data_IF_407977694876
#
_entry.id   IF_407977694876
#
_cell.length_a   1.000
_cell.length_b   1.000
_cell.length_c   1.000
_cell.angle_alpha   90.00
_cell.angle_beta   90.00
_cell.angle_gamma   90.00
#
_symmetry.space_group_name_H-M   'P 1'
#
loop_
_entity.id
_entity.type
_entity.pdbx_description
1 polymer ?
#
# COMPACT_ATOMS: atom_id res chain seq x y z
N UNK A 1 -4.06 -22.63 23.39
CA UNK A 1 -4.79 -21.56 22.60
C UNK A 1 -4.39 -19.65 22.81
N UNK A 2 -5.18 -19.22 23.53
CA UNK A 2 -4.74 -18.00 23.95
C UNK A 2 -3.29 -17.48 24.65
N UNK A 3 -2.55 -18.58 24.51
CA UNK A 3 -1.12 -17.79 24.59
C UNK A 3 -0.34 -17.90 22.72
N UNK A 4 -0.70 -18.54 22.02
CA UNK A 4 -0.84 -18.51 20.45
C UNK A 4 -1.07 -17.51 19.79
N UNK A 5 -2.55 -16.97 20.32
CA UNK A 5 -2.59 -16.01 19.72
C UNK A 5 -2.63 -15.00 20.47
N UNK A 6 -1.82 -14.51 21.64
CA UNK A 6 -1.08 -13.44 21.97
C UNK A 6 -0.17 -13.43 20.92
N UNK A 7 0.88 -14.54 21.11
CA UNK A 7 2.07 -14.53 20.78
C UNK A 7 1.81 -13.55 19.04
N UNK A 8 0.94 -14.37 18.60
CA UNK A 8 0.32 -14.43 17.29
C UNK A 8 0.10 -12.33 16.85
N UNK A 9 -0.72 -12.07 17.63
CA UNK A 9 -1.17 -10.55 17.54
C UNK A 9 0.24 -9.77 18.19
N UNK A 10 1.01 -10.31 19.01
CA UNK A 10 2.42 -9.21 19.39
C UNK A 10 3.10 -9.30 18.62
N UNK A 11 3.39 -10.36 17.34
CA UNK A 11 4.11 -10.20 16.32
C UNK A 11 3.67 -9.27 15.26
N UNK A 12 2.17 -9.20 15.03
CA UNK A 12 1.64 -8.32 14.12
C UNK A 12 2.01 -6.96 14.34
N UNK A 13 1.69 -6.68 15.97
CA UNK A 13 1.74 -5.64 16.58
C UNK A 13 3.33 -5.11 15.84
N UNK A 14 4.29 -5.57 16.46
CA UNK A 14 5.89 -5.30 16.37
C UNK A 14 6.12 -5.10 15.05
N UNK A 15 5.37 -5.83 13.76
CA UNK A 15 6.36 -6.03 12.56
C UNK A 15 5.20 -5.22 11.89
N UNK A 16 4.70 -4.31 12.49
CA UNK A 16 3.37 -3.33 11.63
C UNK A 16 2.24 -4.21 10.87
N UNK A 17 1.99 -5.44 11.06
CA UNK A 17 0.56 -6.31 10.47
C UNK A 17 1.53 -6.90 9.42
N UNK A 18 2.83 -6.74 8.95
CA UNK A 18 3.83 -7.47 7.90
C UNK A 18 3.27 -8.59 8.04
N UNK A 19 3.62 -9.19 9.52
CA UNK A 19 4.15 -10.96 10.11
C UNK A 19 2.41 -11.85 9.06
N UNK A 20 1.43 -11.26 8.97
CA UNK A 20 0.54 -12.07 8.46
C UNK A 20 0.82 -12.02 6.91
N UNK A 21 1.11 -10.51 6.35
CA UNK A 21 1.10 -10.67 5.14
C UNK A 21 2.09 -11.75 4.17
N UNK A 22 3.32 -12.29 5.20
CA UNK A 22 4.41 -12.60 4.70
C UNK A 22 3.96 -14.38 5.06
N UNK A 23 3.06 -14.46 5.82
CA UNK A 23 2.62 -16.04 6.14
C UNK A 23 1.64 -16.05 4.70
N UNK A 24 0.92 -15.52 3.97
CA UNK A 24 0.19 -15.95 3.41
C UNK A 24 1.17 -16.47 1.99
N UNK A 25 2.17 -15.87 1.72
CA UNK A 25 3.37 -15.85 0.77
C UNK A 25 3.56 -17.19 1.00
N UNK A 26 3.65 -17.97 1.90
CA UNK A 26 4.11 -19.49 2.11
C UNK A 26 3.53 -20.31 1.42
N UNK A 27 2.63 -20.31 0.55
CA UNK A 27 2.13 -21.64 -0.31
C UNK A 27 2.89 -21.11 -1.80
N UNK A 28 3.26 -19.99 -2.24
CA UNK A 28 4.20 -19.04 -2.99
C UNK A 28 5.81 -20.06 -3.06
N UNK A 29 6.15 -20.09 -1.64
CA UNK A 29 7.81 -20.91 -1.36
C UNK A 29 7.82 -22.54 -1.84
N UNK A 30 6.60 -22.92 -1.48
CA UNK A 30 6.90 -24.55 -1.67
C UNK A 30 6.47 -24.81 -3.56
N UNK A 31 5.65 -23.39 -4.29
CA UNK A 31 5.40 -23.82 -5.59
C UNK A 31 6.35 -23.44 -6.05
N UNK A 32 7.55 -22.44 -5.66
CA UNK A 32 8.88 -22.28 -6.28
C UNK A 32 9.65 -23.35 -5.84
N UNK A 33 9.89 -23.95 -5.16
CA UNK A 33 10.66 -25.37 -4.52
C UNK A 33 9.86 -26.32 -5.76
N UNK A 34 9.10 -26.54 -5.74
CA UNK A 34 8.35 -27.80 -6.81
C UNK A 34 9.08 -27.08 -8.33
N UNK A 35 9.24 -26.42 -8.88
CA UNK A 35 9.41 -25.86 -9.98
C UNK A 35 10.72 -25.47 -10.20
N UNK A 36 11.53 -25.25 -8.87
CA UNK A 36 13.49 -25.82 -9.09
C UNK A 36 13.74 -27.16 -8.79
N UNK A 37 12.55 -28.14 -7.91
CA UNK A 37 12.72 -29.57 -8.03
C UNK A 37 12.51 -30.15 -9.41
N UNK A 38 11.72 -30.25 -10.34
CA UNK A 38 10.85 -30.89 -11.14
C UNK A 38 11.37 -30.44 -12.78
N UNK A 39 11.44 -29.08 -12.64
CA UNK A 39 11.86 -28.41 -13.90
C UNK A 39 12.81 -27.62 -14.60
N UNK A 40 13.55 -27.08 -13.62
CA UNK A 40 15.13 -26.91 -13.84
C UNK A 40 16.10 -27.80 -13.09
N UNK A 41 15.59 -28.60 -12.21
CA UNK A 41 16.16 -29.87 -11.69
C UNK A 41 17.57 -29.12 -11.28
N UNK A 42 18.00 -28.10 -10.36
CA UNK A 42 18.51 -27.46 -10.15
C UNK A 42 19.44 -27.16 -8.90
N UNK A 43 18.33 -27.98 -7.93
CA UNK A 43 17.94 -27.99 -6.59
C UNK A 43 18.16 -29.53 -6.45
N UNK A 44 18.37 -30.16 -5.35
CA UNK A 44 18.32 -31.40 -4.88
C UNK A 44 17.04 -31.77 -3.62
N UNK A 45 17.47 -30.45 -2.72
CA UNK A 45 16.55 -30.81 -1.64
C UNK A 45 15.89 -29.24 -1.26
N UNK A 46 14.83 -29.09 -0.05
CA UNK A 46 14.24 -28.06 -0.11
C UNK A 46 15.61 -27.31 0.68
N UNK A 47 16.88 -28.02 1.71
CA UNK A 47 17.44 -27.08 2.36
C UNK A 47 18.38 -26.16 1.18
N UNK A 48 18.83 -27.27 0.03
CA UNK A 48 19.46 -26.58 -0.99
C UNK A 48 18.66 -25.04 -1.24
N UNK A 49 17.25 -25.33 -1.56
CA UNK A 49 16.69 -24.07 -1.98
C UNK A 49 16.50 -23.01 -1.33
N UNK A 50 16.66 -23.11 0.15
CA UNK A 50 16.70 -21.85 1.45
C UNK A 50 18.05 -21.29 0.85
N UNK A 51 18.87 -22.42 1.52
CA UNK A 51 20.29 -21.76 1.32
C UNK A 51 20.34 -21.29 0.16
N UNK A 52 19.75 -21.28 -1.56
CA UNK A 52 20.42 -20.73 -2.57
C UNK A 52 19.43 -19.52 -2.54
N UNK A 53 18.20 -19.20 -2.31
CA UNK A 53 17.53 -18.18 -2.26
C UNK A 53 17.71 -16.79 -0.77
N UNK A 54 17.54 -17.69 0.07
CA UNK A 54 18.49 -17.16 1.43
C UNK A 54 19.77 -16.70 2.27
N UNK A 55 20.59 -16.72 1.55
CA UNK A 55 21.59 -16.82 2.33
C UNK A 55 22.11 -15.41 1.68
N UNK A 56 23.43 -14.68 2.44
CA UNK A 56 23.83 -13.36 2.21
C UNK A 56 24.61 -13.42 1.39
N UNK A 57 25.09 -14.71 0.11
CA UNK A 57 26.19 -14.68 -0.96
C UNK A 57 25.42 -14.68 -2.23
N UNK A 58 23.86 -14.51 -1.99
CA UNK A 58 23.17 -13.73 -3.29
C UNK A 58 22.91 -12.44 -3.74
N UNK A 59 24.18 -11.90 -2.85
CA UNK A 59 24.83 -10.19 -3.81
C UNK A 59 24.64 -10.67 -5.16
N UNK A 60 24.43 -9.60 -5.83
CA UNK A 60 24.62 -9.23 -7.49
C UNK A 60 24.94 -10.71 -8.37
N UNK A 61 24.70 -11.97 -8.09
CA UNK A 61 24.48 -12.97 -9.61
C UNK A 61 22.83 -12.63 -10.09
N UNK A 62 23.33 -11.74 -10.89
CA UNK A 62 22.15 -11.80 -11.98
C UNK A 62 22.19 -12.89 -12.37
N UNK A 63 21.03 -13.67 -12.42
CA UNK A 63 20.30 -15.38 -12.86
C UNK A 63 20.75 -14.73 -13.94
N UNK A 64 21.49 -15.95 -14.26
CA UNK A 64 22.06 -16.19 -15.99
C UNK A 64 21.26 -15.73 -17.33
N UNK A 65 20.83 -14.79 -17.52
CA UNK A 65 20.09 -14.66 -18.76
C UNK A 65 19.72 -15.54 -19.90
N UNK A 66 18.46 -16.23 -18.85
CA UNK A 66 17.56 -16.75 -19.76
C UNK A 66 16.10 -17.30 -18.61
N UNK A 67 15.84 -16.88 -17.50
CA UNK A 67 14.31 -17.55 -17.00
C UNK A 67 13.61 -16.12 -15.73
N UNK A 68 14.47 -14.86 -15.85
CA UNK A 68 14.24 -14.08 -15.02
C UNK A 68 13.20 -13.72 -15.19
N UNK A 69 12.30 -14.03 -16.16
CA UNK A 69 11.00 -13.18 -16.33
C UNK A 69 9.28 -13.95 -15.79
N UNK A 70 9.93 -15.48 -15.69
CA UNK A 70 9.28 -16.34 -14.85
C UNK A 70 9.41 -16.44 -13.24
N UNK A 71 10.61 -16.77 -12.91
CA UNK A 71 11.23 -16.89 -11.57
C UNK A 71 11.13 -15.28 -10.95
N UNK A 72 10.16 -14.67 -10.25
CA UNK A 72 10.03 -13.41 -9.72
C UNK A 72 10.22 -13.78 -7.99
N UNK A 73 11.66 -13.62 -8.11
CA UNK A 73 12.51 -14.63 -6.73
C UNK A 73 12.40 -13.47 -5.64
N UNK A 74 12.58 -12.51 -5.81
CA UNK A 74 11.46 -11.11 -5.30
C UNK A 74 10.45 -11.47 -4.26
N UNK A 75 9.49 -12.28 -4.69
CA UNK A 75 8.40 -12.41 -3.88
C UNK A 75 8.37 -13.71 -2.75
N UNK A 76 9.27 -14.47 -2.45
CA UNK A 76 9.29 -15.63 -1.45
C UNK A 76 9.08 -14.45 -0.07
N UNK A 77 8.53 -15.55 1.29
CA UNK A 77 8.32 -14.85 2.25
C UNK A 77 9.48 -15.00 3.08
N UNK A 78 9.34 -13.49 3.58
CA UNK A 78 10.43 -12.74 3.63
C UNK A 78 12.09 -12.82 3.57
N UNK A 79 11.71 -12.86 2.06
CA UNK A 79 12.87 -12.22 1.42
C UNK A 79 12.47 -10.78 0.69
N UNK A 80 13.52 -9.95 1.25
CA UNK A 80 13.64 -8.90 0.80
C UNK A 80 14.92 -8.27 -0.42
N UNK A 81 14.46 -7.64 -1.25
CA UNK A 81 15.42 -7.19 -2.58
C UNK A 81 16.19 -6.26 -2.26
N UNK A 82 17.43 -6.68 -2.60
CA UNK A 82 18.57 -5.22 -2.20
C UNK A 82 18.41 -4.11 -2.47
N UNK A 83 17.44 -4.17 -3.73
CA UNK A 83 17.02 -2.44 -4.01
C UNK A 83 15.99 -1.95 -3.07
N UNK A 84 14.96 -2.69 -2.76
CA UNK A 84 13.84 -2.17 -1.52
C UNK A 84 14.80 -2.03 -0.79
N UNK A 85 14.29 -1.25 -0.36
CA UNK A 85 14.71 -0.18 1.30
C UNK A 85 14.63 -0.84 2.28
N UNK A 86 15.14 -1.47 3.17
CA UNK A 86 15.02 -2.53 4.17
C UNK A 86 13.52 -2.12 4.99
N UNK A 87 12.34 -3.04 4.23
CA UNK A 87 11.33 -2.59 5.52
C UNK A 87 11.75 -3.32 6.43
N UNK A 88 12.32 -3.03 7.16
CA UNK A 88 12.36 -2.45 8.86
C UNK A 88 10.96 -1.55 8.09
N UNK A 89 9.41 -2.68 8.79
CA UNK A 89 8.90 -2.14 9.66
C UNK A 89 8.94 -1.47 10.71
N UNK A 90 9.76 -0.99 10.70
CA UNK A 90 9.92 0.18 11.84
C UNK A 90 8.59 0.42 12.18
N UNK A 91 8.22 0.10 13.46
CA UNK A 91 6.86 1.12 14.10
C UNK A 91 7.49 2.31 14.34
N UNK A 92 7.07 3.18 13.54
CA UNK A 92 6.73 4.29 13.48
C UNK A 92 6.08 4.82 14.55
N UNK A 93 6.70 4.26 15.90
CA UNK A 93 6.47 5.17 16.65
C UNK A 93 5.83 6.74 16.67
N UNK A 94 5.19 7.04 16.18
CA UNK A 94 5.15 9.02 15.96
C UNK A 94 4.97 8.89 17.36
N UNK A 95 5.59 9.89 17.40
CA UNK A 95 5.30 11.00 18.61
C UNK A 95 4.18 11.66 18.57
N UNK A 96 2.96 10.96 19.27
CA UNK A 96 1.83 11.52 19.45
C UNK A 96 2.24 13.39 20.03
N UNK A 97 2.04 14.31 19.86
CA UNK A 97 2.50 15.35 20.39
C UNK A 97 1.44 15.52 21.66
N UNK A 98 1.70 15.46 22.74
CA UNK A 98 1.24 15.39 24.14
C UNK A 98 -0.13 17.11 24.20
N UNK A 99 -0.10 17.56 23.04
CA UNK A 99 -1.01 18.58 22.74
C UNK A 99 -1.05 19.32 21.28
N UNK A 100 -2.68 19.20 20.90
CA UNK A 100 -2.42 19.89 19.94
C UNK A 100 -3.17 21.40 19.93
N UNK A 101 -2.58 21.80 19.57
CA UNK A 101 -2.89 23.39 19.31
C UNK A 101 -3.69 23.62 18.28
N UNK A 102 -4.69 24.07 18.33
CA UNK A 102 -5.84 24.65 17.36
C UNK A 102 -5.90 25.63 17.54
N UNK A 103 -5.01 26.68 17.30
CA UNK A 103 -5.55 28.19 17.18
C UNK A 103 -5.90 28.62 15.78
N UNK A 104 -7.54 28.24 16.33
CA UNK A 104 -8.55 28.85 15.58
C UNK A 104 -8.34 30.48 15.54
N UNK A 105 -8.05 30.87 14.13
CA UNK A 105 -8.45 32.73 13.91
C UNK A 105 -9.87 33.07 14.35
N UNK A 106 -10.46 33.12 15.14
CA UNK A 106 -11.54 33.44 15.18
C UNK A 106 -12.10 34.97 14.30
N UNK A 107 -12.16 35.01 13.16
CA UNK A 107 -12.78 35.93 12.34
C UNK A 107 -13.90 36.34 12.23
N UNK A 108 -13.89 37.88 13.53
CA UNK A 108 -15.78 38.39 13.78
C UNK A 108 -15.96 38.81 12.24
N UNK A 109 -16.70 37.70 11.33
CA UNK A 109 -17.57 38.48 10.51
C UNK A 109 -18.37 39.74 10.74
N UNK A 110 -18.30 40.51 10.27
CA UNK A 110 -19.43 42.00 10.87
C UNK A 110 -20.67 41.16 9.81
N UNK A 111 -21.46 41.81 10.38
CA UNK A 111 -22.97 41.14 9.44
C UNK A 111 -23.29 42.03 8.37
N UNK A 112 -22.69 41.92 7.33
CA UNK A 112 -23.36 43.11 6.40
C UNK A 112 -24.54 42.67 6.46
N UNK A 113 -25.55 43.72 6.62
CA UNK A 113 -26.94 44.08 6.43
C UNK A 113 -27.36 44.31 4.91
N UNK A 114 -28.03 43.03 4.71
CA UNK A 114 -28.22 43.00 3.44
C UNK A 114 -29.31 44.10 3.24
N UNK A 115 -29.10 44.76 2.48
CA UNK A 115 -30.35 46.10 2.80
C UNK A 115 -30.54 45.43 0.69
N UNK A 116 -31.95 45.08 0.83
CA UNK A 116 -32.20 44.78 -0.88
C UNK A 116 -33.02 46.27 -1.30
N UNK A 117 -31.88 47.16 -1.52
CA UNK A 117 -32.44 47.82 -2.84
C UNK A 117 -33.14 46.92 -3.75
N UNK A 118 -34.63 47.47 -4.44
CA UNK A 118 -34.87 46.75 -4.77
C UNK A 118 -34.35 46.82 -6.28
N UNK A 119 -33.23 46.16 -6.41
CA UNK A 119 -32.30 46.10 -7.85
C UNK A 119 -33.27 44.90 -8.62
N UNK A 120 -34.32 44.96 -8.61
CA UNK A 120 -35.02 43.62 -9.73
C UNK A 120 -34.83 44.09 -11.19
N UNK A 121 -33.71 43.81 -11.47
CA UNK A 121 -33.75 43.19 -13.11
C UNK A 121 -34.85 42.98 -13.39
N UNK A 122 -35.84 43.62 -13.80
CA UNK A 122 -36.96 43.53 -14.87
C UNK A 122 -36.84 42.82 -15.92
N UNK A 123 -36.82 41.18 -16.46
CA UNK A 123 -36.72 40.83 -17.99
C UNK A 123 -38.13 41.59 -18.52
N UNK A 124 -37.64 42.47 -19.40
CA UNK A 124 -38.53 42.95 -20.59
C UNK A 124 -39.52 41.63 -21.49
N UNK A 125 -38.59 40.41 -21.16
CA UNK A 125 -39.94 39.81 -21.84
C UNK A 125 -39.71 38.23 -21.61
N UNK A 126 -40.26 38.06 -20.15
CA UNK A 126 -40.39 36.71 -19.43
C UNK A 126 -40.96 35.53 -20.50
N UNK A 127 -41.55 36.03 -21.03
CA UNK A 127 -42.23 34.64 -22.36
C UNK A 127 -40.70 34.24 -23.44
N UNK A 128 -39.92 34.49 -23.31
CA UNK A 128 -38.80 34.17 -24.18
C UNK A 128 -37.47 32.86 -23.57
N UNK A 129 -38.02 32.88 -22.24
CA UNK A 129 -36.84 32.12 -21.44
C UNK A 129 -37.29 30.53 -21.67
N UNK A 130 -38.16 29.95 -22.10
CA UNK A 130 -39.10 28.54 -22.10
C UNK A 130 -39.54 28.17 -23.68
N UNK A 131 -39.00 28.56 -24.37
CA UNK A 131 -39.07 28.39 -26.10
C UNK A 131 -38.23 26.99 -26.36
N UNK A 132 -39.19 26.35 -27.27
CA UNK A 132 -38.51 25.28 -27.45
C UNK A 132 -38.24 25.71 -28.19
N UNK A 133 -36.88 24.47 -28.81
CA UNK A 133 -35.27 24.59 -30.15
C UNK A 133 -36.51 24.55 -31.58
N UNK A 134 -35.87 25.69 -32.01
CA UNK A 134 -36.57 25.82 -33.47
C UNK A 134 -36.15 24.90 -34.69
N UNK A 135 -36.48 24.16 -35.13
CA UNK A 135 -36.37 23.52 -36.13
C UNK A 135 -36.21 24.08 -37.12
N UNK A 136 -34.92 23.70 -37.86
CA UNK A 136 -34.97 24.48 -39.27
C UNK A 136 -35.69 23.66 -40.24
#
# INVERSE_FOLDING_TARGET
MKKLVTIFLLLQVCTNNAFAEELVKIPRLFTHYHHHSQEHKDITNFWDFIHKHYSDHHEANKHSSGHDNEDNDCNLPFKHCDNCSVNTHFSAIGFIPNYINANRAIFSIEKTIFNSENNRIESLNPCNIWQPPKFS
#
